data_IF_535617995704
#
_entry.id   IF_535617995704
#
_cell.length_a   1.000
_cell.length_b   1.000
_cell.length_c   1.000
_cell.angle_alpha   90.00
_cell.angle_beta   90.00
_cell.angle_gamma   90.00
#
_symmetry.space_group_name_H-M   'P 1'
#
loop_
_entity.id
_entity.type
_entity.pdbx_description
1 polymer ?
#
# COMPACT_ATOMS: atom_id res chain seq x y z
N UNK A 1 4.90 -26.52 -13.93
CA UNK A 1 4.96 -26.27 -12.49
C UNK A 1 4.81 -24.75 -12.55
N UNK A 2 3.17 -24.53 -12.24
CA UNK A 2 2.99 -22.99 -12.13
C UNK A 2 3.47 -23.05 -10.63
N UNK A 3 4.37 -21.55 -10.92
CA UNK A 3 4.92 -21.11 -9.82
C UNK A 3 3.77 -19.97 -9.31
N UNK A 4 3.43 -19.91 -8.10
CA UNK A 4 2.26 -19.25 -8.03
C UNK A 4 3.05 -17.58 -7.83
N UNK A 5 2.07 -16.93 -8.80
CA UNK A 5 2.27 -15.71 -8.79
C UNK A 5 2.31 -14.60 -7.55
N UNK A 6 1.93 -14.93 -6.41
CA UNK A 6 2.19 -14.91 -5.19
C UNK A 6 3.68 -14.28 -4.67
N UNK A 7 4.76 -15.53 -4.79
CA UNK A 7 6.27 -15.70 -4.39
C UNK A 7 7.01 -14.07 -4.67
N UNK A 8 7.21 -14.54 -5.88
CA UNK A 8 7.83 -13.10 -6.51
C UNK A 8 6.92 -11.52 -6.00
N UNK A 9 6.09 -11.60 -5.85
CA UNK A 9 5.23 -10.48 -5.82
C UNK A 9 5.34 -10.09 -3.96
N UNK A 10 5.10 -10.80 -2.94
CA UNK A 10 5.46 -11.02 -1.66
C UNK A 10 6.69 -10.57 -1.25
N UNK A 11 7.98 -11.17 -2.34
CA UNK A 11 9.50 -11.06 -2.24
C UNK A 11 9.67 -9.33 -2.41
N UNK A 12 9.14 -9.00 -3.49
CA UNK A 12 9.28 -7.62 -3.63
C UNK A 12 8.65 -6.53 -2.68
N UNK A 13 7.27 -7.10 -2.18
CA UNK A 13 6.92 -6.02 -0.88
C UNK A 13 7.26 -6.04 -0.13
N UNK A 14 8.03 -7.39 0.58
CA UNK A 14 8.77 -7.04 1.77
C UNK A 14 10.55 -6.27 1.81
N UNK A 15 10.81 -6.36 0.70
CA UNK A 15 12.13 -5.35 -0.20
C UNK A 15 11.29 -3.96 0.01
N UNK A 16 10.49 -3.75 -0.45
CA UNK A 16 9.87 -2.26 -0.35
C UNK A 16 9.54 -1.72 0.87
N UNK A 17 8.81 -2.43 1.60
CA UNK A 17 8.32 -2.00 3.41
C UNK A 17 9.65 -2.32 4.22
N UNK A 18 10.56 -3.08 4.08
CA UNK A 18 12.10 -2.42 4.54
C UNK A 18 12.82 -1.62 4.24
N UNK A 19 12.75 -0.76 2.88
CA UNK A 19 13.49 -0.41 2.03
C UNK A 19 13.16 1.17 2.35
N UNK A 20 11.55 1.18 2.46
CA UNK A 20 10.96 2.48 2.78
C UNK A 20 10.97 2.62 4.43
N UNK A 21 10.94 1.56 5.15
CA UNK A 21 11.36 1.62 6.66
C UNK A 21 13.24 2.01 7.24
N UNK A 22 13.52 1.95 6.13
CA UNK A 22 15.00 2.11 6.14
C UNK A 22 15.51 3.65 5.80
N UNK A 23 14.91 4.18 4.93
CA UNK A 23 14.76 5.34 4.13
C UNK A 23 14.28 6.54 5.29
N UNK A 24 13.09 5.82 5.72
CA UNK A 24 12.52 6.50 7.11
C UNK A 24 13.41 6.93 8.44
N UNK A 25 14.33 6.12 8.42
CA UNK A 25 15.58 6.22 9.75
C UNK A 25 16.50 6.98 9.60
N UNK A 26 16.77 7.76 7.74
CA UNK A 26 17.92 8.48 7.72
C UNK A 26 18.85 7.79 7.27
N UNK A 27 18.96 6.46 6.74
CA UNK A 27 19.82 5.18 6.42
C UNK A 27 20.55 6.33 5.01
N UNK A 28 21.94 5.73 4.67
CA UNK A 28 22.61 6.65 3.73
C UNK A 28 22.17 5.30 2.68
N UNK A 29 21.24 5.36 2.22
CA UNK A 29 21.09 4.44 0.91
C UNK A 29 20.89 5.32 -0.59
N UNK A 30 21.39 4.17 -1.47
CA UNK A 30 21.47 4.81 -3.16
C UNK A 30 20.03 4.66 -3.85
N UNK A 31 19.70 6.05 -3.72
CA UNK A 31 18.32 5.56 -4.53
C UNK A 31 18.09 4.97 -6.07
N UNK A 32 19.19 5.30 -6.63
CA UNK A 32 19.50 4.30 -7.96
C UNK A 32 19.36 2.72 -7.52
N UNK A 33 20.36 2.68 -6.66
CA UNK A 33 20.53 1.67 -6.52
C UNK A 33 19.46 0.75 -6.14
N UNK A 34 18.94 0.80 -5.17
CA UNK A 34 17.55 1.02 -4.64
C UNK A 34 16.94 0.23 -5.67
N UNK A 35 16.26 0.87 -6.42
CA UNK A 35 15.47 1.54 -7.72
C UNK A 35 15.57 0.31 -8.65
N UNK A 36 17.05 0.43 -8.71
CA UNK A 36 17.34 -0.93 -9.80
C UNK A 36 17.07 -2.29 -9.06
N UNK A 37 16.87 -2.57 -7.59
CA UNK A 37 16.78 -4.19 -6.98
C UNK A 37 15.11 -3.91 -6.96
N UNK A 38 14.66 -2.99 -6.79
CA UNK A 38 13.17 -3.26 -7.02
C UNK A 38 12.38 -3.21 -8.27
N UNK A 39 12.76 -2.74 -9.36
CA UNK A 39 13.03 -2.98 -10.49
C UNK A 39 13.03 -4.78 -11.32
N UNK A 40 14.00 -5.12 -10.89
CA UNK A 40 14.66 -6.24 -10.90
C UNK A 40 13.38 -7.16 -10.13
N UNK A 41 13.22 -7.19 -8.99
CA UNK A 41 12.29 -7.86 -8.08
C UNK A 41 10.47 -7.34 -8.71
N UNK A 42 10.29 -6.61 -9.63
CA UNK A 42 9.46 -6.32 -10.29
C UNK A 42 9.54 -6.85 -11.43
N UNK A 43 10.25 -7.28 -12.04
CA UNK A 43 10.00 -7.65 -13.73
C UNK A 43 9.64 -9.57 -13.39
N UNK A 44 10.36 -9.75 -12.00
CA UNK A 44 10.35 -11.44 -11.60
C UNK A 44 8.58 -11.43 -11.77
N UNK A 45 8.15 -10.39 -11.34
CA UNK A 45 5.97 -10.42 -11.32
C UNK A 45 5.87 -10.47 -12.63
N UNK A 46 4.66 -11.71 -12.68
CA UNK A 46 3.89 -11.66 -13.89
C UNK A 46 3.29 -10.31 -14.63
N UNK A 47 3.80 -9.95 -15.82
CA UNK A 47 2.73 -8.69 -16.86
C UNK A 47 1.58 -9.43 -16.89
N UNK A 48 1.13 -8.40 -18.29
CA UNK A 48 -0.68 -9.41 -18.63
C UNK A 48 -0.45 -10.15 -19.44
N UNK A 49 1.44 -10.97 -19.98
CA UNK A 49 1.42 -11.83 -20.94
C UNK A 49 1.20 -11.05 -22.43
N UNK A 50 0.23 -11.55 -23.28
CA UNK A 50 0.21 -11.15 -25.23
C UNK A 50 -0.98 -10.58 -25.26
N UNK A 51 -2.45 -10.31 -24.11
CA UNK A 51 -2.52 -8.93 -24.17
C UNK A 51 -2.04 -7.70 -23.93
N UNK A 52 -1.91 -6.83 -24.94
CA UNK A 52 -1.21 -5.52 -25.01
C UNK A 52 -1.96 -4.80 -24.16
N UNK A 53 -3.30 -5.01 -23.54
CA UNK A 53 -4.22 -3.71 -22.91
C UNK A 53 -3.96 -4.59 -21.67
N UNK A 54 -3.72 -5.32 -21.02
CA UNK A 54 -3.34 -6.17 -19.53
C UNK A 54 -2.36 -6.22 -18.95
N UNK A 55 -2.12 -5.13 -17.67
CA UNK A 55 -0.77 -5.18 -17.48
C UNK A 55 -0.30 -5.91 -16.18
N UNK A 56 -1.19 -6.88 -16.16
CA UNK A 56 -0.66 -8.30 -14.81
C UNK A 56 -0.85 -7.68 -13.45
N UNK A 57 -0.01 -8.39 -12.97
CA UNK A 57 0.19 -7.82 -11.63
C UNK A 57 1.26 -7.45 -11.72
N UNK A 58 2.27 -7.28 -12.02
CA UNK A 58 3.47 -6.27 -11.82
C UNK A 58 3.34 -4.95 -12.26
N UNK A 59 1.97 -4.54 -12.69
CA UNK A 59 1.55 -3.23 -13.04
C UNK A 59 1.02 -2.70 -11.65
N UNK A 60 0.06 -3.82 -11.03
CA UNK A 60 -0.15 -3.46 -9.69
C UNK A 60 0.84 -3.14 -8.66
N UNK A 61 1.82 -3.99 -8.72
CA UNK A 61 2.88 -3.98 -7.76
C UNK A 61 3.77 -2.22 -7.84
N UNK A 62 3.74 -2.15 -9.10
CA UNK A 62 4.68 -1.00 -9.03
C UNK A 62 3.88 0.15 -9.37
N UNK A 63 2.81 0.31 -9.76
CA UNK A 63 1.68 1.33 -8.95
C UNK A 63 1.77 1.71 -7.50
N UNK A 64 1.88 0.78 -6.47
CA UNK A 64 2.04 0.90 -5.18
C UNK A 64 3.15 1.01 -4.57
N UNK A 65 4.34 0.63 -5.32
CA UNK A 65 5.70 1.20 -5.37
C UNK A 65 5.86 2.92 -5.35
N UNK A 66 5.46 3.22 -6.88
CA UNK A 66 5.56 4.04 -6.71
C UNK A 66 4.23 5.35 -5.75
N UNK A 67 3.62 5.11 -5.58
CA UNK A 67 2.76 5.75 -4.15
C UNK A 67 3.81 5.66 -3.08
N UNK A 68 3.86 4.83 -2.58
CA UNK A 68 4.98 4.37 -1.02
C UNK A 68 5.52 5.41 -1.01
N UNK A 69 6.68 5.62 -2.35
CA UNK A 69 8.02 6.61 -2.12
C UNK A 69 7.48 7.20 -2.36
N UNK A 70 6.70 7.83 -3.62
CA UNK A 70 6.24 9.51 -3.39
C UNK A 70 5.67 10.40 -2.27
N UNK A 71 4.17 9.23 -1.77
CA UNK A 71 3.64 9.78 -1.14
C UNK A 71 4.20 10.12 0.24
N UNK A 72 5.07 8.82 0.81
CA UNK A 72 5.41 8.32 2.43
C UNK A 72 6.37 8.60 2.61
N UNK A 73 7.71 8.34 1.83
CA UNK A 73 9.00 8.57 2.06
C UNK A 73 9.57 9.50 1.76
N UNK A 74 11.02 10.32 2.72
CA UNK A 74 12.23 10.81 2.25
C UNK A 74 12.17 10.88 1.06
N UNK A 75 12.52 10.18 0.23
CA UNK A 75 12.41 10.06 -1.34
C UNK A 75 11.57 10.32 -2.03
N UNK A 76 10.57 11.12 -1.77
CA UNK A 76 9.54 11.78 -2.40
C UNK A 76 9.42 12.44 -3.64
N UNK A 77 10.48 13.55 -3.49
CA UNK A 77 10.79 14.42 -4.61
C UNK A 77 11.54 13.74 -5.91
N UNK A 78 12.62 12.76 -5.43
CA UNK A 78 13.56 12.44 -6.21
C UNK A 78 13.03 11.26 -6.99
N UNK A 79 11.94 10.10 -6.39
CA UNK A 79 11.58 9.39 -6.50
C UNK A 79 10.25 9.66 -7.26
N UNK A 80 9.68 11.07 -7.37
CA UNK A 80 9.01 11.48 -8.79
C UNK A 80 9.23 12.10 -9.93
N UNK A 81 10.66 11.75 -9.73
CA UNK A 81 11.04 12.40 -11.08
C UNK A 81 11.43 11.69 -11.79
N UNK A 82 11.68 9.78 -11.21
CA UNK A 82 11.96 8.64 -11.88
C UNK A 82 11.46 7.44 -11.43
N UNK A 83 10.11 7.90 -11.50
CA UNK A 83 9.01 6.63 -11.20
C UNK A 83 9.06 5.20 -12.23
N UNK A 84 8.65 4.46 -11.62
CA UNK A 84 8.73 2.96 -11.88
C UNK A 84 7.63 2.54 -13.16
N UNK A 85 6.64 3.49 -12.66
CA UNK A 85 5.64 3.21 -13.72
C UNK A 85 6.13 4.12 -15.18
N UNK A 86 7.03 5.17 -15.19
CA UNK A 86 6.95 5.81 -16.59
C UNK A 86 8.74 4.95 -17.08
N UNK A 87 9.34 4.68 -16.22
CA UNK A 87 10.38 3.73 -16.93
C UNK A 87 9.81 2.34 -17.24
N UNK A 88 9.40 2.12 -16.70
CA UNK A 88 8.73 0.34 -17.16
C UNK A 88 6.91 0.48 -18.12
N UNK A 89 6.43 1.31 -18.18
CA UNK A 89 5.06 1.46 -19.17
C UNK A 89 5.46 2.47 -19.88
N UNK A 90 5.88 3.76 -19.47
CA UNK A 90 5.97 4.88 -20.63
C UNK A 90 4.92 5.84 -19.57
N UNK A 91 4.25 5.59 -18.72
CA UNK A 91 3.04 6.22 -18.01
C UNK A 91 3.40 6.96 -17.07
N UNK A 92 2.32 7.64 -16.81
CA UNK A 92 2.19 8.79 -15.70
C UNK A 92 1.02 8.56 -14.75
N UNK A 93 0.08 7.61 -14.91
CA UNK A 93 -1.25 7.91 -15.13
C UNK A 93 -1.87 6.91 -14.25
N UNK A 94 -0.83 6.30 -13.61
CA UNK A 94 -1.45 5.25 -11.96
C UNK A 94 -2.08 5.13 -11.23
N UNK A 95 -2.47 6.46 -10.63
CA UNK A 95 -3.70 6.96 -10.15
C UNK A 95 -5.32 6.09 -10.65
N UNK A 96 -5.30 6.65 -11.90
CA UNK A 96 -6.48 6.67 -12.86
C UNK A 96 -6.28 4.90 -13.40
N UNK A 97 -5.13 4.67 -14.06
CA UNK A 97 -4.96 3.44 -14.51
C UNK A 97 -4.78 1.93 -13.84
N UNK A 98 -3.82 2.38 -12.80
CA UNK A 98 -4.59 0.81 -11.80
C UNK A 98 -6.06 0.67 -11.75
N UNK A 99 -6.68 1.43 -11.45
CA UNK A 99 -8.15 1.05 -11.25
C UNK A 99 -8.84 0.43 -12.30
N UNK A 100 -8.18 1.00 -13.73
CA UNK A 100 -9.09 0.29 -14.66
C UNK A 100 -8.58 -1.36 -15.19
N UNK A 101 -6.84 -1.62 -14.72
CA UNK A 101 -6.20 -2.33 -14.90
C UNK A 101 -7.06 -3.42 -13.57
N UNK A 102 -7.25 -2.74 -12.25
CA UNK A 102 -7.89 -4.18 -11.92
C UNK A 102 -9.16 -4.61 -12.48
N UNK A 103 -10.15 -3.54 -13.12
CA UNK A 103 -11.58 -4.25 -13.38
C UNK A 103 -11.05 -5.43 -14.54
N UNK A 104 -10.00 -4.85 -15.08
CA UNK A 104 -9.28 -5.74 -16.39
C UNK A 104 -9.14 -7.21 -16.25
N UNK A 105 -8.46 -7.05 -14.61
CA UNK A 105 -8.12 -8.27 -13.56
C UNK A 105 -9.19 -9.06 -13.20
N UNK A 106 -10.25 -8.56 -12.54
CA UNK A 106 -11.13 -8.88 -12.51
C UNK A 106 -11.88 -9.63 -13.44
N UNK A 107 -12.12 -9.34 -14.53
CA UNK A 107 -12.54 -9.97 -15.74
C UNK A 107 -11.42 -11.56 -16.60
N UNK A 108 -10.49 -11.14 -15.97
CA UNK A 108 -10.25 -12.90 -15.93
C UNK A 108 -10.26 -13.69 -15.63
N UNK A 109 -10.10 -15.19 -15.88
CA UNK A 109 -10.24 -16.54 -15.80
C UNK A 109 -9.86 -16.52 -14.40
N UNK A 110 -8.79 -15.99 -14.20
CA UNK A 110 -8.19 -16.61 -12.63
C UNK A 110 -7.79 -14.90 -12.11
N UNK A 111 -8.10 -15.72 -10.59
CA UNK A 111 -7.63 -14.05 -9.81
C UNK A 111 -6.51 -13.79 -9.29
N UNK A 112 -5.68 -14.34 -9.87
CA UNK A 112 -3.93 -14.42 -9.03
C UNK A 112 -3.41 -13.05 -9.51
N UNK A 113 -4.55 -12.10 -10.72
CA UNK A 113 -3.46 -10.80 -11.15
C UNK A 113 -4.49 -9.49 -9.92
N UNK A 114 -5.98 -10.12 -9.82
CA UNK A 114 -6.87 -9.58 -8.82
C UNK A 114 -6.39 -9.41 -7.47
N UNK A 115 -5.54 -10.62 -7.08
CA UNK A 115 -5.12 -10.32 -5.77
C UNK A 115 -4.02 -9.64 -5.68
N UNK A 116 -3.15 -9.51 -6.49
CA UNK A 116 -2.05 -8.15 -6.35
C UNK A 116 -2.35 -7.01 -6.40
N UNK A 117 -3.76 -6.76 -7.09
CA UNK A 117 -4.45 -5.11 -6.74
C UNK A 117 -4.66 -5.79 -5.38
N UNK A 118 -5.82 -6.53 -4.88
CA UNK A 118 -6.51 -6.22 -3.77
C UNK A 118 -5.31 -6.04 -2.94
N UNK A 119 -4.02 -6.81 -2.69
CA UNK A 119 -2.88 -7.06 -1.63
C UNK A 119 -2.33 -5.37 -1.63
N UNK A 120 -2.09 -4.87 -2.84
CA UNK A 120 -1.86 -3.53 -3.22
C UNK A 120 -2.38 -2.50 -2.49
N UNK A 121 -3.49 -2.65 -2.51
CA UNK A 121 -4.73 -2.03 -2.24
C UNK A 121 -4.68 -1.75 -0.32
N UNK A 122 -4.94 -3.36 0.06
CA UNK A 122 -4.64 -3.68 1.63
C UNK A 122 -3.62 -3.11 2.20
N UNK A 123 -2.32 -2.89 1.55
CA UNK A 123 -0.91 -2.28 1.77
C UNK A 123 -1.43 -0.50 1.70
N UNK A 124 -2.33 0.10 1.66
CA UNK A 124 -2.11 1.69 1.63
C UNK A 124 -2.01 2.25 0.04
N UNK A 125 -2.57 1.60 -1.04
CA UNK A 125 -2.99 1.93 -2.42
C UNK A 125 -4.00 2.54 -2.53
N UNK A 126 -4.83 3.71 -2.74
CA UNK A 126 -5.40 4.72 -3.20
C UNK A 126 -5.88 4.96 -4.61
N UNK A 127 -4.63 5.70 -5.20
CA UNK A 127 -4.39 6.45 -6.75
C UNK A 127 -5.64 7.18 -6.34
N UNK A 128 -6.81 7.37 -7.42
CA UNK A 128 -7.70 8.44 -7.30
C UNK A 128 -8.99 8.23 -6.68
N UNK A 129 -9.00 7.35 -5.99
CA UNK A 129 -10.23 6.90 -4.50
C UNK A 129 -9.78 7.52 -3.60
N UNK A 130 -8.66 8.26 -3.38
CA UNK A 130 -8.03 8.62 -2.25
C UNK A 130 -8.79 9.60 -1.27
N UNK A 131 -10.16 10.30 -2.21
CA UNK A 131 -10.92 11.34 -1.64
C UNK A 131 -12.45 10.56 -1.90
N UNK A 132 -12.42 9.30 -2.10
CA UNK A 132 -13.44 8.61 -1.72
C UNK A 132 -13.40 7.55 -1.23
N UNK A 133 -13.39 7.84 -0.10
CA UNK A 133 -13.11 6.29 0.97
C UNK A 133 -14.68 5.63 0.91
N UNK A 134 -15.82 5.52 0.64
CA UNK A 134 -16.92 4.94 0.41
C UNK A 134 -16.91 3.59 -0.69
N UNK A 135 -16.29 4.29 -1.97
CA UNK A 135 -16.31 3.30 -2.90
C UNK A 135 -15.15 2.87 -3.20
N UNK A 136 -13.79 3.25 -2.12
CA UNK A 136 -12.40 2.59 -2.25
C UNK A 136 -12.77 1.43 -0.99
N UNK A 137 -14.07 1.39 0.15
CA UNK A 137 -14.51 0.10 1.14
C UNK A 137 -14.94 -0.48 0.12
N UNK A 138 -16.26 -0.27 -0.63
CA UNK A 138 -16.87 -1.02 -1.38
C UNK A 138 -16.37 -1.75 -2.36
N UNK A 139 -15.15 -1.35 -3.20
CA UNK A 139 -14.52 -2.34 -3.85
C UNK A 139 -13.82 -3.02 -3.38
N UNK A 140 -13.17 -2.57 -1.46
CA UNK A 140 -12.23 -3.41 -1.18
C UNK A 140 -12.84 -5.13 -0.67
N UNK A 141 -14.60 -4.55 -0.11
CA UNK A 141 -15.08 -5.61 0.40
C UNK A 141 -15.52 -6.80 -0.62
N UNK A 142 -15.94 -6.33 -1.74
CA UNK A 142 -15.95 -6.66 -2.69
C UNK A 142 -14.97 -7.80 -3.48
N UNK A 143 -13.71 -7.13 -3.57
CA UNK A 143 -12.56 -7.93 -3.94
C UNK A 143 -12.29 -9.07 -2.58
N UNK A 144 -12.43 -8.52 -1.81
CA UNK A 144 -11.57 -9.75 -0.63
C UNK A 144 -12.63 -10.61 -0.49
N UNK A 145 -13.91 -10.52 -0.82
CA UNK A 145 -15.17 -11.80 -0.95
C UNK A 145 -14.54 -12.84 -2.28
N UNK A 146 -14.09 -12.26 -3.48
CA UNK A 146 -13.90 -13.11 -4.42
C UNK A 146 -12.43 -13.57 -4.21
N UNK A 147 -11.20 -12.87 -3.83
CA UNK A 147 -10.19 -13.42 -3.66
C UNK A 147 -9.75 -14.61 -2.24
N UNK A 148 -10.58 -14.19 -1.50
CA UNK A 148 -10.82 -15.16 -0.25
C UNK A 148 -11.33 -16.67 -0.97
N UNK A 149 -12.28 -16.28 -1.34
CA UNK A 149 -13.03 -17.62 -1.88
C UNK A 149 -12.03 -18.54 -3.46
N UNK A 150 -11.35 -17.94 -3.91
CA UNK A 150 -10.71 -18.67 -4.69
C UNK A 150 -9.17 -19.11 -4.16
N UNK A 151 -8.58 -18.30 -3.19
CA UNK A 151 -7.28 -18.93 -2.06
C UNK A 151 -7.73 -19.95 -1.69
N UNK A 152 -9.15 -19.81 -1.14
CA UNK A 152 -9.80 -21.14 -0.08
C UNK A 152 -10.22 -22.65 -1.00
N UNK A 153 -10.33 -22.18 -2.56
CA UNK A 153 -10.54 -23.26 -3.34
C UNK A 153 -8.97 -24.10 -3.52
N UNK A 154 -8.25 -23.26 -3.56
CA UNK A 154 -6.83 -23.38 -4.74
C UNK A 154 -6.17 -24.09 -3.21
N UNK A 155 -6.77 -24.11 -1.44
CA UNK A 155 -5.61 -24.40 -0.72
C UNK A 155 -5.72 -25.50 -0.32
N UNK A 156 -4.81 -26.48 -0.23
CA UNK A 156 -5.12 -28.06 0.08
C UNK A 156 -4.88 -27.99 1.58
N UNK A 157 -5.76 -29.11 2.32
CA UNK A 157 -5.85 -29.13 3.34
C UNK A 157 -5.16 -29.14 4.55
N UNK A 158 -3.63 -29.48 4.29
CA UNK A 158 -2.41 -29.27 5.12
C UNK A 158 -2.16 -27.81 5.01
N UNK A 159 -2.15 -27.20 4.31
CA UNK A 159 -1.60 -25.55 3.94
C UNK A 159 -3.08 -24.63 5.14
N UNK A 160 -3.79 -24.77 5.21
CA UNK A 160 -5.64 -24.30 5.96
C UNK A 160 -5.01 -24.82 7.23
N UNK A 161 -4.33 -25.66 8.11
CA UNK A 161 -3.63 -25.80 9.31
C UNK A 161 -2.69 -24.68 9.42
N UNK A 162 -1.73 -24.50 8.65
CA UNK A 162 -0.73 -23.39 9.00
C UNK A 162 -1.31 -22.00 8.96
N UNK A 163 -2.43 -21.55 8.75
CA UNK A 163 -2.80 -20.53 8.23
C UNK A 163 -3.19 -19.81 9.65
N UNK A 164 -3.66 -20.86 10.81
CA UNK A 164 -4.01 -20.32 12.04
C UNK A 164 -3.20 -19.08 12.76
N UNK A 165 -2.29 -19.12 12.60
CA UNK A 165 -1.68 -18.05 13.34
C UNK A 165 -2.01 -16.55 13.34
N UNK A 166 -3.13 -16.24 13.96
CA UNK A 166 -3.66 -14.82 13.99
C UNK A 166 -2.43 -13.89 13.89
N UNK A 167 -2.16 -12.58 12.73
CA UNK A 167 -0.86 -12.07 13.46
C UNK A 167 -1.26 -10.85 14.11
N UNK A 168 -0.26 -10.33 15.16
CA UNK A 168 -0.08 -9.40 15.78
C UNK A 168 -1.21 -8.55 15.78
N UNK A 169 -2.33 -7.85 16.27
CA UNK A 169 -2.78 -6.99 15.88
C UNK A 169 -1.83 -5.84 16.44
N UNK A 170 -2.06 -5.18 15.22
CA UNK A 170 -1.04 -3.66 14.99
C UNK A 170 -1.58 -2.67 16.09
N UNK A 171 -0.56 -2.54 17.07
CA UNK A 171 -0.31 -1.67 18.37
C UNK A 171 -0.32 -0.24 17.60
N UNK A 172 -0.28 -0.22 16.76
CA UNK A 172 -0.71 1.36 16.64
C UNK A 172 -1.67 2.02 16.83
N UNK A 173 -2.84 1.55 16.53
CA UNK A 173 -4.38 2.08 16.61
C UNK A 173 -4.39 2.07 18.08
N UNK A 174 -4.10 1.44 19.08
CA UNK A 174 -4.18 2.01 20.34
C UNK A 174 -3.18 2.64 21.25
N UNK A 175 -2.61 3.20 20.33
CA UNK A 175 -1.43 4.12 20.15
C UNK A 175 -1.42 5.46 20.68
N UNK A 176 -2.48 5.77 19.17
CA UNK A 176 -2.96 6.89 18.56
C UNK A 176 -4.24 7.32 19.49
N UNK A 177 -4.80 6.21 19.35
CA UNK A 177 -6.06 6.55 20.19
C UNK A 177 -5.90 6.95 22.06
N UNK A 178 -4.79 6.26 22.54
CA UNK A 178 -4.57 7.06 23.63
C UNK A 178 -4.09 8.58 23.90
N UNK A 179 -3.18 9.03 22.86
CA UNK A 179 -2.46 10.26 22.82
C UNK A 179 -3.45 11.03 22.40
N UNK A 180 -4.12 10.63 21.13
CA UNK A 180 -5.69 12.16 21.22
C UNK A 180 -6.49 12.09 22.68
N UNK A 181 -6.92 11.08 23.53
CA UNK A 181 -7.39 10.94 24.61
C UNK A 181 -6.21 11.96 25.87
N UNK A 182 -5.30 11.82 25.65
CA UNK A 182 -4.50 12.79 26.39
C UNK A 182 -4.44 13.88 26.23
N UNK A 183 -4.02 14.29 24.53
CA UNK A 183 -3.96 15.37 24.26
C UNK A 183 -5.38 16.19 24.51
N UNK A 184 -6.93 15.42 24.24
CA UNK A 184 -7.76 16.23 24.45
C UNK A 184 -8.39 16.30 26.21
N UNK A 185 -7.52 15.97 26.84
CA UNK A 185 -7.99 15.98 28.51
C UNK A 185 -6.49 17.26 28.82
N UNK A 186 -5.47 17.08 28.55
CA UNK A 186 -4.67 18.16 27.91
C UNK A 186 -4.94 19.99 28.10
N UNK A 187 -6.02 19.93 26.99
CA UNK A 187 -6.44 20.57 26.31
C UNK A 187 -7.53 21.56 27.28
N UNK A 188 -8.45 20.54 27.45
CA UNK A 188 -9.41 20.77 28.61
C UNK A 188 -9.31 21.23 29.97
N UNK A 189 -8.02 20.58 30.26
CA UNK A 189 -7.05 21.53 31.48
C UNK A 189 -6.57 22.89 31.73
N UNK A 190 -5.73 22.74 30.21
CA UNK A 190 -5.42 24.25 30.32
C UNK A 190 -5.72 25.53 29.78
N UNK A 191 -7.32 25.13 29.16
CA UNK A 191 -7.28 25.89 28.48
C UNK A 191 -8.09 27.24 29.36
N UNK A 192 -8.53 26.92 30.86
CA UNK A 192 -9.25 27.80 31.74
C UNK A 192 -7.80 28.86 32.72
N UNK A 193 -6.42 28.02 32.29
CA UNK A 193 -5.37 28.98 32.74
C UNK A 193 -4.75 29.74 32.29
N UNK A 194 -5.21 29.22 31.00
CA UNK A 194 -4.55 30.53 29.35
C UNK A 194 -5.39 31.45 29.21
N UNK A 195 -6.70 30.96 29.44
CA UNK A 195 -7.87 32.29 29.71
C UNK A 195 -7.73 33.07 30.82
N UNK A 196 -7.38 32.45 31.83
CA UNK A 196 -6.99 33.47 33.20
C UNK A 196 -5.91 34.29 33.33
N UNK A 197 -5.20 33.40 32.61
CA UNK A 197 -3.61 34.33 32.39
C UNK A 197 -3.75 35.67 31.68
N UNK A 198 -4.09 35.32 30.22
CA UNK A 198 -5.02 36.61 29.29
C UNK A 198 -5.77 37.21 29.85
N UNK A 199 -6.60 37.19 30.53
CA UNK A 199 -7.77 38.08 31.68
C UNK A 199 -6.86 39.07 32.01
N UNK A 200 -5.75 38.36 32.91
CA UNK A 200 -5.01 39.27 33.99
C UNK A 200 -4.05 40.09 33.52
N UNK A 201 -3.60 39.82 32.11
CA UNK A 201 -2.92 40.88 30.75
C UNK A 201 -3.12 41.83 30.48
N UNK A 202 -5.04 41.60 30.37
CA UNK A 202 -5.75 42.49 30.01
C UNK A 202 -6.03 43.16 30.86
N UNK A 203 -6.18 43.30 31.98
CA UNK A 203 -6.82 43.94 32.98
C UNK A 203 -5.85 44.65 33.94
N UNK A 204 -4.34 44.31 33.90
CA UNK A 204 -3.23 44.64 34.39
C UNK A 204 -2.69 46.20 33.97
#
# INVERSE_FOLDING_TARGET
MRTSTTEPLHKAIRYALRLHSAVERGERLSLAKEQTVLTGLALEVPDGGADDHFRGARYALVCWLDELFICRSQWSDAWNERKLESALYGGNDRAWEFWRQAQRAAAQTTDDALSAYYLCVALGFRGRLRNDPPALEEWFEQTRARVTRSAGLAATPAARRRRRSSPPRLRGEARLRRFVAVATVATILLAPFATYAVMQRIFA
#
